data_IF_071269579487
#
_entry.id   IF_071269579487
#
_cell.length_a   1.000
_cell.length_b   1.000
_cell.length_c   1.000
_cell.angle_alpha   90.00
_cell.angle_beta   90.00
_cell.angle_gamma   90.00
#
_symmetry.space_group_name_H-M   'P 1'
#
loop_
_entity.id
_entity.type
_entity.pdbx_description
1 polymer ?
#
# COMPACT_ATOMS: atom_id res chain seq x y z
N UNK A 1 1.66 -4.76 -9.49
CA UNK A 1 1.54 -5.84 -10.18
C UNK A 1 0.73 -7.02 -9.65
N UNK A 2 0.06 -7.32 -10.55
CA UNK A 2 -0.95 -8.31 -10.10
C UNK A 2 -1.50 -9.61 -11.15
N UNK A 3 -2.18 -10.43 -11.17
CA UNK A 3 -2.65 -11.21 -12.42
C UNK A 3 -3.59 -10.61 -13.42
N UNK A 4 -3.97 -9.25 -13.05
CA UNK A 4 -4.44 -8.24 -14.06
C UNK A 4 -3.79 -7.17 -14.62
N UNK A 5 -2.32 -7.65 -14.24
CA UNK A 5 -1.14 -6.65 -14.90
C UNK A 5 -0.34 -5.39 -14.17
N UNK A 6 -0.13 -4.43 -14.73
CA UNK A 6 0.51 -3.37 -13.91
C UNK A 6 -0.09 -2.46 -14.04
N UNK A 7 -0.41 -1.74 -12.87
CA UNK A 7 -1.45 -0.62 -12.55
C UNK A 7 -0.23 0.63 -13.00
N UNK A 8 1.18 0.42 -13.08
CA UNK A 8 1.77 1.62 -13.65
C UNK A 8 3.14 1.88 -12.36
N UNK A 9 3.89 2.66 -12.69
CA UNK A 9 4.63 3.98 -11.53
C UNK A 9 4.20 4.48 -11.12
N UNK A 10 4.37 4.92 -9.97
CA UNK A 10 4.11 6.18 -8.88
C UNK A 10 5.28 7.29 -8.70
N UNK A 11 5.99 8.20 -9.33
CA UNK A 11 7.41 8.98 -8.96
C UNK A 11 6.93 9.80 -8.02
N UNK A 12 7.49 9.88 -6.84
CA UNK A 12 7.86 10.78 -5.67
C UNK A 12 8.86 11.24 -5.88
N UNK A 13 8.51 12.68 -5.44
CA UNK A 13 9.74 13.58 -5.51
C UNK A 13 10.87 14.06 -4.47
N UNK A 14 11.96 13.40 -4.37
CA UNK A 14 12.89 12.96 -3.00
C UNK A 14 12.51 11.30 -2.48
N UNK A 15 12.78 11.67 -1.17
CA UNK A 15 13.21 10.22 -0.53
C UNK A 15 11.93 10.07 0.11
N UNK A 16 11.53 8.18 -0.40
CA UNK A 16 10.37 8.29 0.37
C UNK A 16 10.39 7.92 2.00
N UNK A 17 9.29 8.64 2.67
CA UNK A 17 9.55 8.66 4.08
C UNK A 17 7.46 8.28 4.28
N UNK A 18 7.78 8.36 5.49
CA UNK A 18 6.20 7.59 6.02
C UNK A 18 5.40 8.23 5.33
N UNK A 19 5.36 9.72 5.36
CA UNK A 19 4.44 10.72 4.80
C UNK A 19 4.51 10.50 3.70
N UNK A 20 5.16 10.50 2.60
CA UNK A 20 5.06 10.85 1.51
C UNK A 20 4.76 9.33 0.56
N UNK A 21 4.78 8.13 1.59
CA UNK A 21 4.40 7.25 1.27
C UNK A 21 3.05 6.96 1.75
N UNK A 22 1.99 7.10 2.55
CA UNK A 22 0.94 7.12 3.03
C UNK A 22 0.14 8.12 2.04
N UNK A 23 0.70 9.29 1.22
CA UNK A 23 0.05 10.01 0.09
C UNK A 23 0.19 9.60 -1.16
N UNK A 24 1.13 8.45 -1.12
CA UNK A 24 0.93 7.65 -2.65
C UNK A 24 -0.08 6.56 -2.23
N UNK A 25 -0.10 5.93 -1.40
CA UNK A 25 -1.52 4.73 -0.97
C UNK A 25 -2.59 5.67 -1.15
N UNK A 26 -3.12 6.61 -0.23
CA UNK A 26 -4.45 7.32 -0.39
C UNK A 26 -4.66 8.00 -1.89
N UNK A 27 -4.14 8.73 -2.25
CA UNK A 27 -4.25 9.39 -3.53
C UNK A 27 -3.89 8.82 -4.64
N UNK A 28 -2.81 7.82 -4.90
CA UNK A 28 -2.65 7.63 -5.99
C UNK A 28 -2.75 5.99 -6.32
N UNK A 29 -2.44 5.30 -5.29
CA UNK A 29 -2.69 3.80 -5.57
C UNK A 29 -3.95 3.10 -5.39
N UNK A 30 -4.30 3.43 -4.06
CA UNK A 30 -5.85 2.75 -3.52
C UNK A 30 -6.75 3.39 -4.13
N UNK A 31 -6.80 4.55 -4.59
CA UNK A 31 -8.00 4.72 -6.14
C UNK A 31 -8.10 4.27 -7.26
N UNK A 32 -7.39 3.82 -7.27
CA UNK A 32 -6.94 3.26 -8.79
C UNK A 32 -7.21 1.81 -8.40
N UNK A 33 -6.95 0.74 -7.58
CA UNK A 33 -7.19 -0.64 -7.69
C UNK A 33 -8.69 -1.14 -6.89
N UNK A 34 -9.36 0.04 -5.95
CA UNK A 34 -10.41 0.05 -5.50
C UNK A 34 -11.80 -0.37 -6.51
N UNK A 35 -11.44 0.54 -7.54
CA UNK A 35 -12.17 0.48 -8.82
C UNK A 35 -11.88 -0.70 -9.83
N UNK A 36 -10.74 -1.85 -9.46
CA UNK A 36 -9.89 -2.94 -10.45
C UNK A 36 -11.10 -3.86 -9.82
N UNK A 37 -11.32 -4.62 -10.84
CA UNK A 37 -11.49 -6.26 -10.46
C UNK A 37 -11.18 -6.89 -9.26
N UNK A 38 -12.03 -7.59 -8.82
CA UNK A 38 -12.03 -8.85 -7.50
C UNK A 38 -11.00 -7.61 -6.32
N UNK A 39 -11.22 -6.62 -5.93
CA UNK A 39 -9.95 -5.65 -5.04
C UNK A 39 -10.34 -6.29 -3.75
N UNK A 40 -12.09 -7.07 -3.38
CA UNK A 40 -12.74 -7.55 -1.76
C UNK A 40 -11.82 -8.32 -1.69
N UNK A 41 -10.99 -9.63 -2.67
CA UNK A 41 -10.36 -10.66 -2.35
C UNK A 41 -8.67 -10.25 -2.69
N UNK A 42 -8.09 -8.98 -3.19
CA UNK A 42 -6.64 -8.94 -3.39
C UNK A 42 -6.14 -8.89 -1.82
N UNK A 43 -5.03 -9.37 -1.96
CA UNK A 43 -4.11 -8.91 -0.76
C UNK A 43 -2.91 -8.23 -1.50
N UNK A 44 -2.83 -7.48 -0.32
CA UNK A 44 -1.64 -6.25 -0.48
C UNK A 44 -0.45 -6.96 0.07
N UNK A 45 0.95 -6.56 -0.40
CA UNK A 45 2.31 -7.29 -0.29
C UNK A 45 2.96 -6.06 -0.48
N UNK A 46 4.15 -5.76 0.89
CA UNK A 46 4.87 -4.65 0.53
C UNK A 46 5.93 -4.95 1.29
N UNK A 47 7.44 -4.43 1.54
CA UNK A 47 8.17 -5.23 1.77
C UNK A 47 8.80 -4.46 2.94
N UNK A 48 9.98 -4.95 4.32
CA UNK A 48 10.25 -4.15 5.43
C UNK A 48 10.51 -3.06 5.40
N UNK A 49 10.45 -2.36 4.49
CA UNK A 49 11.57 -1.07 4.24
C UNK A 49 11.47 0.22 5.32
N UNK A 50 11.22 0.99 6.31
CA UNK A 50 11.37 1.80 7.50
C UNK A 50 10.01 2.55 7.34
N UNK A 51 9.74 3.27 5.69
CA UNK A 51 9.10 3.95 5.58
C UNK A 51 7.40 3.10 5.88
N UNK A 52 7.25 2.05 5.14
CA UNK A 52 6.50 0.61 4.97
C UNK A 52 5.61 0.19 6.12
N UNK A 53 6.96 0.26 7.22
CA UNK A 53 6.88 -0.30 8.43
C UNK A 53 5.70 0.18 9.81
N UNK A 54 5.55 1.80 9.71
CA UNK A 54 4.96 3.06 10.31
C UNK A 54 3.71 2.45 10.47
N UNK A 55 3.31 2.66 11.98
CA UNK A 55 1.53 2.26 12.01
C UNK A 55 0.36 3.39 11.56
N UNK A 56 0.76 4.48 10.92
CA UNK A 56 -0.28 5.14 10.35
C UNK A 56 -0.37 4.29 8.84
N UNK A 57 0.71 3.81 8.12
CA UNK A 57 1.04 3.01 7.10
C UNK A 57 -0.19 1.99 7.09
N UNK A 58 0.00 1.19 8.20
CA UNK A 58 -0.98 0.00 8.40
C UNK A 58 -2.04 0.35 8.74
N UNK A 59 -2.45 1.78 9.94
CA UNK A 59 -3.60 2.07 10.12
C UNK A 59 -4.30 2.06 8.24
N UNK A 60 -3.54 3.07 7.34
CA UNK A 60 -4.36 2.82 5.62
C UNK A 60 -4.30 1.64 5.34
N UNK A 61 -3.36 0.45 5.55
CA UNK A 61 -3.59 -0.35 4.62
C UNK A 61 -4.88 -1.53 5.28
N UNK A 62 -4.81 -1.32 6.53
CA UNK A 62 -6.22 -2.54 7.52
C UNK A 62 -7.46 -1.83 6.98
N UNK A 63 -7.77 -0.31 6.61
CA UNK A 63 -8.55 0.40 6.11
C UNK A 63 -9.05 -0.10 5.13
N UNK A 64 -8.42 -0.12 4.11
CA UNK A 64 -8.81 -0.71 2.63
C UNK A 64 -8.33 -2.55 2.92
N UNK A 65 -7.73 -2.94 3.35
CA UNK A 65 -7.55 -4.44 3.04
C UNK A 65 -8.12 -5.38 4.11
N UNK A 66 -8.69 -4.87 5.51
CA UNK A 66 -8.81 -5.92 6.60
C UNK A 66 -6.90 -6.34 6.68
N UNK A 67 -7.56 -7.64 7.24
CA UNK A 67 -6.45 -8.83 7.31
C UNK A 67 -5.73 -9.28 5.83
N UNK A 68 -6.51 -8.62 4.86
CA UNK A 68 -5.62 -9.16 3.68
C UNK A 68 -4.16 -8.50 3.61
N UNK A 69 -3.37 -8.74 4.35
CA UNK A 69 -1.91 -7.51 4.48
C UNK A 69 -0.79 -8.35 4.75
N UNK A 70 -0.01 -8.82 3.25
CA UNK A 70 1.50 -9.70 3.59
C UNK A 70 2.41 -8.35 3.60
N UNK A 71 2.59 -7.95 5.17
CA UNK A 71 4.36 -7.28 5.51
C UNK A 71 4.95 -7.34 6.80
N UNK A 72 5.97 -7.08 6.88
CA UNK A 72 6.59 -6.84 7.85
C UNK A 72 6.48 -5.95 9.00
N UNK A 73 5.23 -6.31 10.14
CA UNK A 73 5.09 -5.60 10.95
C UNK A 73 6.45 -5.31 11.80
N UNK A 74 6.75 -3.87 12.22
CA UNK A 74 7.40 -3.31 13.44
C UNK A 74 6.83 -4.03 14.73
N UNK A 75 8.08 -4.95 15.43
CA UNK A 75 8.29 -4.87 16.88
C UNK A 75 7.45 -4.13 17.72
N UNK A 76 6.42 -4.58 19.06
CA UNK A 76 5.89 -3.00 19.65
C UNK A 76 7.13 -3.20 20.82
#
# INVERSE_FOLDING_TARGET
MCSHGIIGAIFVDGTVNTERYVKVLENDFIPIIQNGPDFEKMWFMQDGTRPHQSRRVFDVLEKHFGDRILALRPLA
#
